data_IF_919334550146
#
_entry.id   IF_919334550146
#
_cell.length_a   1.000
_cell.length_b   1.000
_cell.length_c   1.000
_cell.angle_alpha   90.00
_cell.angle_beta   90.00
_cell.angle_gamma   90.00
#
_symmetry.space_group_name_H-M   'P 1'
#
loop_
_entity.id
_entity.type
_entity.pdbx_description
1 polymer ?
#
# COMPACT_ATOMS: atom_id res chain seq x y z
N UNK A 1 -21.57 64.62 14.66
CA UNK A 1 -20.53 64.38 14.19
C UNK A 1 -20.34 63.07 14.22
N UNK A 2 -20.86 61.68 13.49
CA UNK A 2 -20.84 60.64 13.42
C UNK A 2 -19.35 60.30 12.63
N UNK A 3 -19.48 59.05 13.99
CA UNK A 3 -17.68 58.39 14.05
C UNK A 3 -17.31 58.46 13.06
N UNK A 4 -16.20 57.39 12.26
CA UNK A 4 -16.06 56.95 10.83
C UNK A 4 -15.91 55.33 11.42
N UNK A 5 -17.14 55.00 10.26
CA UNK A 5 -17.02 53.72 9.75
C UNK A 5 -15.62 53.06 9.15
N UNK A 6 -15.15 52.36 10.50
CA UNK A 6 -14.06 51.31 10.10
C UNK A 6 -14.59 49.94 9.20
N UNK A 7 -14.52 50.35 8.31
CA UNK A 7 -14.54 49.18 7.35
C UNK A 7 -13.83 47.98 7.07
N UNK A 8 -14.38 47.00 8.06
CA UNK A 8 -13.70 46.21 8.08
C UNK A 8 -13.23 44.93 6.67
N UNK A 9 -12.24 45.41 6.13
CA UNK A 9 -12.18 44.55 4.57
C UNK A 9 -12.52 42.85 4.57
N UNK A 10 -12.98 42.48 4.00
CA UNK A 10 -12.81 40.70 4.06
C UNK A 10 -11.33 40.52 5.21
N UNK A 11 -11.84 39.63 6.39
CA UNK A 11 -10.59 38.39 6.85
C UNK A 11 -10.07 38.01 6.13
N UNK A 12 -9.00 38.35 5.81
CA UNK A 12 -7.68 37.11 5.01
C UNK A 12 -8.20 35.78 5.45
N UNK A 13 -8.96 34.94 4.97
CA UNK A 13 -9.14 33.88 5.87
C UNK A 13 -7.54 33.25 4.66
N UNK A 14 -7.18 33.01 6.24
CA UNK A 14 -5.73 32.49 6.32
C UNK A 14 -5.74 31.10 5.27
N UNK A 15 -5.07 30.50 4.59
CA UNK A 15 -5.48 29.15 4.15
C UNK A 15 -5.41 28.33 5.09
N UNK A 16 -6.55 27.81 5.62
CA UNK A 16 -6.49 26.82 6.56
C UNK A 16 -4.68 25.37 6.08
N UNK A 17 -4.20 26.00 7.40
CA UNK A 17 -3.12 24.66 6.81
C UNK A 17 -3.66 23.87 6.71
N UNK A 18 -2.99 22.81 5.62
CA UNK A 18 -3.14 21.41 4.98
C UNK A 18 -3.56 19.91 5.86
N UNK A 19 -3.81 20.24 6.97
CA UNK A 19 -3.93 19.00 8.16
C UNK A 19 -4.24 17.53 7.77
N UNK A 20 -4.81 17.75 6.44
CA UNK A 20 -5.29 16.67 6.07
C UNK A 20 -3.82 15.60 5.04
N UNK A 21 -2.94 16.52 4.31
CA UNK A 21 -1.89 16.16 3.99
C UNK A 21 -0.72 15.60 4.95
N UNK A 22 -0.46 16.36 6.37
CA UNK A 22 0.23 15.87 6.77
C UNK A 22 -0.19 14.93 7.68
N UNK A 23 -1.58 14.71 8.04
CA UNK A 23 -1.98 13.74 8.37
C UNK A 23 -1.84 12.11 7.43
N UNK A 24 -2.40 11.94 6.65
CA UNK A 24 -1.96 11.07 5.87
C UNK A 24 -0.21 11.11 5.52
N UNK A 25 0.36 11.89 5.32
CA UNK A 25 1.92 11.62 5.36
C UNK A 25 2.27 10.71 6.71
N UNK A 26 2.01 11.01 7.69
CA UNK A 26 2.14 10.70 9.45
C UNK A 26 1.82 9.49 9.45
N UNK A 27 0.33 9.03 8.71
CA UNK A 27 -0.53 7.61 8.28
C UNK A 27 0.69 6.72 8.01
N UNK A 28 1.06 7.31 6.69
CA UNK A 28 2.09 6.76 5.71
C UNK A 28 3.54 6.35 6.53
N UNK A 29 3.87 7.30 7.13
CA UNK A 29 5.33 7.21 7.74
C UNK A 29 5.04 5.76 9.24
N UNK A 30 4.07 5.98 10.00
CA UNK A 30 3.65 4.81 10.67
C UNK A 30 3.81 3.65 10.51
N UNK A 31 3.00 3.43 8.87
CA UNK A 31 2.86 2.43 8.25
C UNK A 31 4.59 1.91 8.01
N UNK A 32 5.14 2.40 7.88
CA UNK A 32 6.76 2.60 7.39
C UNK A 32 7.40 2.00 8.25
N UNK A 33 7.27 1.97 9.96
CA UNK A 33 7.74 1.68 10.65
C UNK A 33 7.18 0.89 11.48
N UNK A 34 6.04 0.22 10.90
CA UNK A 34 5.02 -0.99 11.36
C UNK A 34 5.76 -2.32 10.37
N UNK A 35 5.73 -2.18 8.80
CA UNK A 35 6.19 -2.74 8.01
C UNK A 35 7.83 -3.10 8.31
N UNK A 36 8.79 -2.05 8.60
CA UNK A 36 10.33 -2.07 9.27
C UNK A 36 10.41 -2.86 10.03
N UNK A 37 9.40 -2.59 11.30
CA UNK A 37 9.57 -3.89 12.63
C UNK A 37 9.18 -5.25 12.14
N UNK A 38 8.32 -5.57 11.03
CA UNK A 38 8.00 -7.13 10.72
C UNK A 38 9.31 -7.70 9.77
N UNK A 39 10.18 -6.68 9.01
CA UNK A 39 11.03 -7.25 8.24
C UNK A 39 12.16 -7.51 9.24
N UNK A 40 12.42 -6.09 10.38
CA UNK A 40 13.28 -6.48 11.12
C UNK A 40 13.21 -7.69 11.99
N UNK A 41 12.10 -8.31 12.28
CA UNK A 41 11.96 -9.52 12.60
C UNK A 41 12.10 -10.71 12.24
N UNK A 42 11.59 -10.83 10.66
CA UNK A 42 12.35 -11.90 9.63
C UNK A 42 13.48 -11.60 9.34
N UNK A 43 14.30 -10.72 9.48
CA UNK A 43 15.83 -10.55 9.23
C UNK A 43 16.58 -11.44 11.03
N UNK A 44 16.08 -11.08 11.76
CA UNK A 44 16.46 -12.05 12.58
C UNK A 44 16.42 -12.80 12.84
N UNK A 45 15.61 -13.67 12.03
CA UNK A 45 14.80 -15.41 12.42
C UNK A 45 15.68 -16.14 11.22
N UNK A 46 15.79 -14.96 10.08
CA UNK A 46 16.49 -15.21 8.67
C UNK A 46 18.35 -15.74 9.08
N UNK A 47 18.43 -15.19 10.09
CA UNK A 47 20.18 -15.63 10.70
C UNK A 47 20.37 -16.22 11.58
N UNK A 48 19.17 -16.12 12.38
CA UNK A 48 19.35 -16.67 13.85
C UNK A 48 19.66 -18.38 13.90
N UNK A 49 19.90 -18.76 12.91
CA UNK A 49 19.14 -20.72 12.64
C UNK A 49 20.51 -21.43 11.57
N UNK A 50 20.66 -22.23 11.95
CA UNK A 50 21.35 -23.25 10.59
C UNK A 50 20.84 -23.31 9.78
N UNK A 51 21.12 -22.60 8.73
CA UNK A 51 20.52 -22.90 7.08
C UNK A 51 18.81 -22.18 6.89
N UNK A 52 18.37 -21.46 6.15
CA UNK A 52 17.01 -20.89 5.66
C UNK A 52 16.93 -21.14 3.98
N UNK A 53 16.31 -21.52 3.43
CA UNK A 53 14.83 -22.54 4.30
C UNK A 53 15.02 -23.62 4.85
N UNK A 54 14.10 -24.34 5.74
CA UNK A 54 14.47 -25.45 6.64
C UNK A 54 14.95 -26.15 5.28
N UNK A 55 15.49 -27.77 5.64
CA UNK A 55 15.25 -28.79 4.05
C UNK A 55 13.85 -29.38 4.67
N UNK A 56 13.26 -29.67 3.35
CA UNK A 56 11.94 -30.43 2.68
C UNK A 56 11.02 -29.65 2.86
N UNK A 57 11.57 -28.38 2.98
CA UNK A 57 10.22 -26.69 2.30
C UNK A 57 9.65 -26.96 0.85
N UNK A 58 8.66 -26.65 0.64
CA UNK A 58 7.89 -26.59 -0.12
C UNK A 58 8.74 -25.00 -0.79
N UNK A 59 9.27 -24.78 -2.34
CA UNK A 59 9.31 -24.23 -2.85
C UNK A 59 8.59 -22.90 -3.12
N UNK A 60 8.50 -21.84 -2.92
CA UNK A 60 7.53 -20.61 -3.28
C UNK A 60 7.65 -20.35 -4.40
N UNK A 61 6.43 -20.39 -5.36
CA UNK A 61 6.65 -19.94 -6.68
C UNK A 61 6.94 -18.28 -7.06
N UNK A 62 8.20 -17.97 -7.22
CA UNK A 62 8.44 -17.08 -6.52
C UNK A 62 7.78 -16.18 -8.44
N UNK A 63 8.09 -16.77 -9.61
CA UNK A 63 7.31 -16.38 -10.62
C UNK A 63 6.01 -15.83 -10.22
N UNK A 64 4.95 -16.46 -9.65
CA UNK A 64 4.39 -15.94 -9.86
C UNK A 64 4.12 -14.59 -8.52
N UNK A 65 4.75 -15.06 -7.99
CA UNK A 65 5.07 -13.67 -6.88
C UNK A 65 5.39 -12.45 -7.75
N UNK A 66 6.44 -12.29 -8.17
CA UNK A 66 6.70 -12.07 -9.70
C UNK A 66 5.72 -10.92 -10.51
N UNK A 67 5.33 -11.88 -10.92
CA UNK A 67 3.81 -11.38 -11.86
C UNK A 67 2.75 -10.68 -10.72
N UNK A 68 2.14 -11.16 -9.85
CA UNK A 68 1.61 -10.16 -8.75
C UNK A 68 2.06 -9.22 -8.38
N UNK A 69 3.48 -9.11 -8.57
CA UNK A 69 3.91 -7.46 -8.25
C UNK A 69 3.93 -6.55 -9.47
N UNK A 70 3.89 -7.47 -10.35
CA UNK A 70 4.14 -6.59 -11.68
C UNK A 70 2.70 -6.17 -12.23
N UNK A 71 2.16 -6.68 -11.77
CA UNK A 71 0.04 -6.39 -11.52
C UNK A 71 -0.20 -5.01 -10.40
N UNK A 72 0.60 -5.21 -9.46
CA UNK A 72 0.17 -3.95 -8.75
C UNK A 72 0.45 -2.94 -8.69
N UNK A 73 1.95 -3.13 -9.56
CA UNK A 73 3.18 -1.65 -10.15
C UNK A 73 1.90 -1.25 -11.14
N UNK A 74 1.62 -1.94 -11.75
CA UNK A 74 0.81 -1.38 -13.02
C UNK A 74 -0.10 -0.74 -11.93
N UNK A 75 -1.35 -1.29 -11.56
CA UNK A 75 -2.16 -0.60 -10.94
C UNK A 75 -1.76 0.95 -10.39
N UNK A 76 -0.75 1.25 -9.83
CA UNK A 76 0.09 2.50 -9.57
C UNK A 76 0.20 3.18 -10.76
N UNK A 77 0.84 2.65 -11.85
CA UNK A 77 0.68 3.46 -12.93
C UNK A 77 -0.62 3.96 -13.93
N UNK A 78 -1.80 3.03 -13.77
CA UNK A 78 -3.40 3.75 -13.83
C UNK A 78 -3.74 4.71 -13.27
N UNK A 79 -3.24 4.27 -11.50
CA UNK A 79 -3.50 5.72 -11.23
C UNK A 79 -2.94 7.16 -11.17
N UNK A 80 -1.31 6.88 -11.63
CA UNK A 80 -0.65 8.15 -12.45
C UNK A 80 -1.59 8.71 -13.44
N UNK A 81 -2.42 7.87 -14.32
CA UNK A 81 -2.92 8.18 -15.20
C UNK A 81 -4.14 8.58 -15.15
N UNK A 82 -4.54 8.21 -13.69
CA UNK A 82 -5.60 8.75 -13.13
C UNK A 82 -5.39 10.36 -12.71
N UNK A 83 -4.76 10.29 -12.11
CA UNK A 83 -4.18 11.86 -11.59
C UNK A 83 -3.97 13.30 -12.60
N UNK A 84 -3.51 12.57 -14.24
CA UNK A 84 -3.37 13.05 -15.08
C UNK A 84 -4.88 13.81 -15.83
N UNK A 85 -6.43 12.71 -15.56
CA UNK A 85 -6.72 13.05 -16.27
C UNK A 85 -7.64 13.43 -15.10
N UNK A 86 -7.65 13.89 -14.01
CA UNK A 86 -8.14 14.90 -12.82
C UNK A 86 -7.51 16.43 -13.00
N UNK A 87 -6.29 16.77 -13.62
CA UNK A 87 -5.80 17.94 -14.03
C UNK A 87 -6.62 18.08 -15.03
N UNK A 88 -6.77 17.61 -15.85
CA UNK A 88 -7.54 17.95 -17.48
C UNK A 88 -8.73 17.86 -16.79
N UNK A 89 -9.08 17.80 -16.04
CA UNK A 89 -10.89 17.93 -15.11
C UNK A 89 -11.89 16.93 -15.80
N UNK A 90 -11.02 15.34 -16.70
CA UNK A 90 -11.71 14.36 -17.40
C UNK A 90 -11.90 13.33 -16.47
N UNK A 91 -13.62 13.79 -15.93
CA UNK A 91 -14.03 13.08 -14.95
C UNK A 91 -14.66 11.89 -15.04
N UNK A 92 -14.96 11.30 -16.73
CA UNK A 92 -15.00 9.70 -17.12
C UNK A 92 -13.64 9.25 -17.31
N UNK A 93 -12.33 10.10 -17.92
CA UNK A 93 -11.16 8.88 -17.42
C UNK A 93 -10.75 8.94 -16.09
N UNK A 94 -11.39 9.99 -15.09
CA UNK A 94 -10.61 9.36 -13.81
C UNK A 94 -11.24 8.70 -13.37
N UNK A 95 -13.10 8.38 -13.58
CA UNK A 95 -13.54 7.52 -12.98
C UNK A 95 -13.02 6.27 -13.99
N UNK A 96 -13.04 5.76 -15.21
CA UNK A 96 -12.16 4.35 -15.90
C UNK A 96 -10.86 4.23 -15.41
N UNK A 97 -10.07 5.27 -15.06
CA UNK A 97 -8.57 5.05 -14.20
C UNK A 97 -8.87 4.36 -13.33
N UNK A 98 -9.45 4.73 -12.19
CA UNK A 98 -9.62 4.41 -10.96
C UNK A 98 -10.51 3.43 -10.87
N UNK A 99 -11.93 2.71 -11.75
CA UNK A 99 -11.85 1.80 -11.77
C UNK A 99 -10.80 0.55 -12.50
N UNK A 100 -10.12 0.59 -13.30
CA UNK A 100 -9.10 -0.06 -13.52
C UNK A 100 -8.07 -0.51 -12.61
N UNK A 101 -7.69 0.48 -11.37
CA UNK A 101 -6.92 0.80 -10.86
C UNK A 101 -6.82 -0.54 -9.44
N UNK A 102 -8.67 -0.54 -9.00
CA UNK A 102 -9.10 -1.55 -8.45
C UNK A 102 -9.53 -2.52 -8.76
N UNK A 103 -9.26 -2.85 -10.22
CA UNK A 103 -9.81 -4.32 -10.55
C UNK A 103 -8.27 -4.86 -11.06
N UNK A 104 -7.41 -4.18 -11.11
CA UNK A 104 -5.74 -4.53 -10.57
C UNK A 104 -5.76 -5.00 -9.22
N UNK A 105 -5.96 -4.16 -8.56
CA UNK A 105 -5.58 -4.52 -6.96
C UNK A 105 -6.45 -5.47 -6.19
N UNK A 106 -7.78 -5.56 -6.98
CA UNK A 106 -8.70 -6.74 -6.62
C UNK A 106 -7.60 -7.97 -6.98
N UNK A 107 -7.22 -8.23 -7.95
CA UNK A 107 -6.80 -9.45 -9.22
C UNK A 107 -5.42 -9.71 -8.02
N UNK A 108 -4.73 -8.64 -7.76
CA UNK A 108 -3.25 -8.47 -6.70
C UNK A 108 -3.93 -9.46 -5.34
N UNK A 109 -4.83 -9.45 -4.70
CA UNK A 109 -5.30 -9.73 -3.52
C UNK A 109 -5.97 -11.25 -3.36
N UNK A 110 -6.85 -11.55 -4.38
CA UNK A 110 -7.31 -12.96 -4.82
C UNK A 110 -5.95 -13.99 -5.23
N UNK A 111 -4.90 -13.13 -6.22
CA UNK A 111 -3.44 -13.71 -6.54
C UNK A 111 -3.12 -14.03 -5.63
N UNK A 112 -2.73 -13.38 -4.12
CA UNK A 112 -2.15 -13.61 -3.39
C UNK A 112 -3.06 -14.89 -2.01
N UNK A 113 -4.28 -14.38 -2.11
CA UNK A 113 -5.24 -15.56 -1.48
C UNK A 113 -5.28 -17.04 -2.13
N UNK A 114 -5.02 -17.19 -3.19
CA UNK A 114 -5.08 -18.43 -3.61
C UNK A 114 -3.57 -19.23 -3.40
N UNK A 115 -2.39 -18.29 -3.81
CA UNK A 115 -0.71 -18.56 -3.18
C UNK A 115 -0.89 -18.89 -1.46
N UNK A 116 -1.80 -18.26 -0.97
CA UNK A 116 -1.31 -18.61 0.56
C UNK A 116 -2.36 -19.89 0.83
N UNK A 117 -3.75 -20.35 -0.27
CA UNK A 117 -4.53 -21.41 0.45
C UNK A 117 -3.31 -22.33 0.00
N UNK A 118 -2.90 -22.44 -1.46
CA UNK A 118 -1.68 -23.50 -1.86
C UNK A 118 -0.64 -23.64 -0.77
N UNK A 119 -0.05 -23.02 -0.12
CA UNK A 119 1.33 -23.12 0.39
C UNK A 119 0.57 -23.91 2.02
N UNK A 120 -0.31 -22.90 2.60
CA UNK A 120 -1.12 -23.83 3.46
C UNK A 120 -1.75 -24.55 3.25
N UNK A 121 -2.12 -25.74 2.09
CA UNK A 121 -2.34 -26.83 2.15
C UNK A 121 -1.25 -27.74 1.65
N UNK A 122 0.33 -27.29 1.61
CA UNK A 122 1.08 -27.83 1.31
C UNK A 122 1.97 -27.81 2.75
N UNK A 123 1.49 -27.66 3.79
CA UNK A 123 1.80 -27.86 5.26
C UNK A 123 2.56 -26.94 5.19
N UNK A 124 2.71 -25.48 5.15
CA UNK A 124 3.08 -24.42 5.66
C UNK A 124 2.29 -23.43 6.69
N UNK A 125 2.69 -24.25 7.82
CA UNK A 125 1.68 -23.22 8.96
C UNK A 125 2.18 -22.59 9.78
N UNK A 126 1.85 -21.85 10.25
CA UNK A 126 2.35 -20.73 11.16
C UNK A 126 2.77 -21.62 12.69
N UNK A 127 2.25 -22.61 12.95
CA UNK A 127 2.68 -23.62 14.32
C UNK A 127 3.24 -24.86 13.66
N UNK A 128 4.04 -25.32 12.48
CA UNK A 128 4.76 -25.61 11.82
C UNK A 128 6.16 -25.60 12.29
N UNK A 129 6.64 -24.73 11.31
CA UNK A 129 8.07 -24.06 11.18
C UNK A 129 8.09 -22.30 11.78
N UNK A 130 9.52 -22.03 12.08
CA UNK A 130 9.80 -20.67 12.13
C UNK A 130 10.20 -19.84 10.61
N UNK A 131 10.03 -20.80 9.89
CA UNK A 131 9.79 -20.42 8.14
C UNK A 131 8.51 -20.48 7.79
N UNK A 132 7.14 -20.46 8.82
CA UNK A 132 6.03 -20.48 8.01
C UNK A 132 5.40 -19.10 9.21
N UNK A 133 6.36 -18.66 10.67
CA UNK A 133 5.97 -17.69 11.41
C UNK A 133 6.19 -16.18 10.81
N UNK A 134 6.70 -16.09 9.51
CA UNK A 134 8.08 -14.57 9.25
C UNK A 134 7.20 -14.72 7.74
#
# INVERSE_FOLDING_TARGET
>A
MEPPMVVLGPTLEEPAPDHSRFLTVLLLLAGVMFFAGLLGAYFVLRYSGPGYPPPGMPRLPAGLAGFNTAVITLSSLVLRRGVRAMRNLDARGLRGELALAAGLGTAFVVLQGVQWRRLLLLGLTFAGTTYGTT
#
